data_IF_630861875583
#
_entry.id   IF_630861875583
#
_cell.length_a   1.000
_cell.length_b   1.000
_cell.length_c   1.000
_cell.angle_alpha   90.00
_cell.angle_beta   90.00
_cell.angle_gamma   90.00
#
_symmetry.space_group_name_H-M   'P 1'
#
loop_
_entity.id
_entity.type
_entity.pdbx_description
1 polymer ?
#
# COMPACT_ATOMS: atom_id res chain seq x y z
N UNK A 1 -3.29 7.98 18.67
CA UNK A 1 -4.67 8.70 18.15
C UNK A 1 -4.61 7.58 17.01
N UNK A 2 -5.03 6.19 16.78
CA UNK A 2 -5.24 5.77 15.44
C UNK A 2 -6.64 5.25 15.02
N UNK A 3 -7.88 5.66 15.58
CA UNK A 3 -9.10 5.57 15.40
C UNK A 3 -9.56 6.01 13.67
N UNK A 4 -9.13 7.12 13.67
CA UNK A 4 -9.18 7.42 12.01
C UNK A 4 -8.75 6.54 10.70
N UNK A 5 -7.40 5.79 11.01
CA UNK A 5 -7.20 5.31 9.36
C UNK A 5 -8.02 4.07 9.58
N UNK A 6 -8.57 3.31 10.52
CA UNK A 6 -9.30 2.13 10.73
C UNK A 6 -10.44 2.38 10.04
N UNK A 7 -10.85 3.40 10.82
CA UNK A 7 -12.50 4.03 10.29
C UNK A 7 -12.33 4.37 8.48
N UNK A 8 -11.35 4.79 7.85
CA UNK A 8 -11.15 4.78 6.77
C UNK A 8 -11.09 3.78 5.84
N UNK A 9 -10.44 2.76 6.19
CA UNK A 9 -10.27 1.60 5.56
C UNK A 9 -11.52 0.67 5.59
N UNK A 10 -12.28 0.82 6.61
CA UNK A 10 -13.70 0.25 6.70
C UNK A 10 -15.32 0.66 5.97
N UNK A 11 -14.13 2.39 5.49
CA UNK A 11 -15.22 2.95 4.86
C UNK A 11 -15.27 2.54 3.31
N UNK A 12 -13.82 2.25 2.91
CA UNK A 12 -13.40 2.02 1.64
C UNK A 12 -14.40 0.67 1.53
N UNK A 13 -13.37 -0.49 2.30
CA UNK A 13 -14.14 -1.67 2.02
C UNK A 13 -15.78 -1.52 2.02
N UNK A 14 -16.73 -0.86 2.55
CA UNK A 14 -17.72 -0.93 2.32
C UNK A 14 -18.32 -0.57 0.84
N UNK A 15 -17.48 0.24 0.47
CA UNK A 15 -17.41 0.77 -1.03
C UNK A 15 -16.66 0.27 -2.70
N UNK A 16 -16.54 -1.50 -1.91
CA UNK A 16 -16.10 -2.15 -2.74
C UNK A 16 -14.22 -1.78 -3.12
N UNK A 17 -13.82 -1.11 -2.14
CA UNK A 17 -12.13 -0.37 -2.18
C UNK A 17 -11.68 -0.92 -1.53
N UNK A 18 -10.52 -1.59 -1.84
CA UNK A 18 -9.78 -2.56 -0.85
C UNK A 18 -8.69 -0.95 -0.76
N UNK A 19 -7.45 -0.93 0.40
CA UNK A 19 -6.29 -0.51 0.25
C UNK A 19 -5.50 -0.69 1.09
N UNK A 20 -4.36 -0.49 0.62
CA UNK A 20 -3.16 -1.02 1.48
C UNK A 20 -2.14 0.33 1.62
N UNK A 21 -1.32 0.32 2.07
CA UNK A 21 0.03 1.05 2.61
C UNK A 21 1.05 0.25 2.90
N UNK A 22 2.27 0.43 2.10
CA UNK A 22 3.17 -0.35 2.12
C UNK A 22 4.03 0.36 2.43
N UNK A 23 5.56 -0.04 3.31
CA UNK A 23 6.72 0.93 3.47
C UNK A 23 7.69 0.11 2.93
N UNK A 24 8.52 1.25 2.63
CA UNK A 24 9.93 0.96 1.59
C UNK A 24 11.18 0.53 2.94
N UNK A 25 11.90 -0.81 2.75
CA UNK A 25 12.84 -1.26 3.44
C UNK A 25 14.01 -0.22 3.31
N UNK A 26 14.29 -0.07 2.09
CA UNK A 26 15.88 0.88 2.45
C UNK A 26 15.68 2.16 2.52
N UNK A 27 14.02 3.08 2.35
CA UNK A 27 13.89 4.35 2.64
C UNK A 27 13.76 4.25 4.32
N UNK A 28 13.45 2.99 5.12
CA UNK A 28 13.40 3.28 6.70
C UNK A 28 14.55 2.79 6.91
N UNK A 29 16.02 1.84 6.31
CA UNK A 29 17.14 1.91 6.72
C UNK A 29 17.80 3.32 6.77
N UNK A 30 17.78 3.86 5.77
CA UNK A 30 17.93 5.15 5.31
C UNK A 30 17.74 6.35 6.02
N UNK A 31 16.33 6.42 6.50
CA UNK A 31 15.96 7.59 7.50
C UNK A 31 16.48 7.16 9.48
N UNK A 32 16.80 5.54 9.37
CA UNK A 32 17.39 4.98 11.10
C UNK A 32 18.21 4.42 10.71
N UNK A 33 19.70 5.06 10.03
CA UNK A 33 20.83 5.25 9.83
C UNK A 33 21.25 3.46 9.72
N UNK A 34 20.56 2.82 9.07
CA UNK A 34 20.29 1.60 8.78
C UNK A 34 20.12 0.05 9.84
N UNK A 35 19.02 0.90 10.70
CA UNK A 35 18.37 -0.15 11.65
C UNK A 35 16.92 -0.16 11.53
N UNK A 36 16.28 -1.38 11.72
CA UNK A 36 14.63 -0.86 11.76
C UNK A 36 14.65 -1.24 13.55
N UNK A 37 13.77 -0.20 13.59
CA UNK A 37 12.82 0.42 14.79
C UNK A 37 12.34 -1.07 14.78
N UNK A 38 12.13 -1.17 15.80
CA UNK A 38 11.73 -2.67 16.91
C UNK A 38 10.32 -2.60 16.67
N UNK A 39 9.30 -1.64 16.17
CA UNK A 39 7.77 -1.76 15.66
C UNK A 39 7.80 -2.03 14.22
N UNK A 40 9.02 -1.52 13.40
CA UNK A 40 8.60 -1.53 11.97
C UNK A 40 9.51 -3.00 11.28
N UNK A 41 10.33 -3.48 12.45
CA UNK A 41 10.62 -5.01 11.92
C UNK A 41 9.87 -6.07 12.78
N UNK A 42 8.67 -5.96 13.09
CA UNK A 42 7.55 -6.69 13.13
C UNK A 42 6.37 -7.16 12.42
N UNK A 43 6.00 -5.99 11.58
CA UNK A 43 5.56 -5.57 10.14
C UNK A 43 5.63 -6.67 9.10
N UNK A 44 4.74 -7.38 8.76
CA UNK A 44 4.50 -8.59 7.77
C UNK A 44 5.33 -7.66 6.54
N UNK A 45 6.45 -8.54 6.31
CA UNK A 45 6.49 -8.68 5.02
C UNK A 45 5.86 -9.15 3.76
N UNK A 46 6.04 -8.06 2.81
CA UNK A 46 5.14 -8.78 1.63
C UNK A 46 6.34 -9.41 0.55
N UNK A 47 7.63 -8.87 0.35
CA UNK A 47 8.50 -8.86 -0.84
C UNK A 47 10.21 -8.68 0.31
N UNK A 48 11.10 -8.58 -0.86
CA UNK A 48 12.13 -7.89 -0.49
C UNK A 48 12.67 -6.59 -0.32
N UNK A 49 11.37 -5.68 -0.82
CA UNK A 49 11.55 -4.37 -0.62
C UNK A 49 10.51 -3.81 0.29
N UNK A 50 9.29 -4.35 0.27
CA UNK A 50 7.92 -3.62 1.34
C UNK A 50 7.58 -4.54 2.68
N UNK A 51 7.03 -3.50 3.35
CA UNK A 51 6.52 -4.03 4.82
C UNK A 51 4.74 -3.63 4.27
N UNK A 52 3.75 -4.32 4.98
CA UNK A 52 2.56 -3.97 5.72
C UNK A 52 2.54 -2.63 6.50
N UNK A 53 1.97 -1.69 6.15
CA UNK A 53 2.00 -0.59 7.29
C UNK A 53 1.56 -1.12 8.41
N UNK A 54 0.30 -2.16 8.53
CA UNK A 54 -0.36 -2.11 9.41
C UNK A 54 -1.35 -3.39 9.46
N UNK A 55 -1.12 -4.74 10.19
CA UNK A 55 -1.49 -5.96 9.60
C UNK A 55 -2.98 -5.93 10.41
N UNK A 56 -3.54 -5.13 11.15
CA UNK A 56 -4.97 -4.53 11.44
C UNK A 56 -6.08 -4.19 10.85
N UNK A 57 -4.87 -3.47 9.88
CA UNK A 57 -6.10 -2.90 8.66
C UNK A 57 -6.17 -2.72 7.50
N UNK A 58 -4.14 -3.56 7.10
CA UNK A 58 -4.59 -3.83 6.02
C UNK A 58 -4.66 -5.28 5.77
N UNK A 59 -5.31 -5.83 4.87
CA UNK A 59 -5.31 -7.45 4.39
C UNK A 59 -3.51 -8.04 3.77
N UNK A 60 -3.27 -8.44 4.47
CA UNK A 60 -2.06 -9.18 4.38
C UNK A 60 -1.87 -10.36 2.74
N UNK A 61 -3.36 -10.80 2.75
CA UNK A 61 -3.23 -11.75 1.55
C UNK A 61 -3.61 -10.92 0.65
N UNK A 62 -4.37 -9.93 0.38
CA UNK A 62 -3.81 -9.04 -0.66
C UNK A 62 -2.85 -8.33 -1.13
N UNK A 63 -2.07 -8.19 -0.08
CA UNK A 63 -0.80 -7.40 -0.43
C UNK A 63 0.21 -8.02 -0.73
N UNK A 64 0.26 -9.43 -0.49
CA UNK A 64 0.99 -10.33 -1.02
C UNK A 64 0.79 -10.82 -2.84
N UNK A 65 -0.58 -10.72 -3.00
CA UNK A 65 -1.60 -10.90 -4.37
C UNK A 65 -1.10 -9.89 -5.00
N UNK A 66 -0.87 -9.04 -4.89
CA UNK A 66 -1.03 -7.66 -5.75
C UNK A 66 0.83 -7.45 -5.57
N UNK A 67 1.65 -8.03 -4.66
CA UNK A 67 3.08 -7.96 -4.51
C UNK A 67 4.09 -8.27 -6.05
N UNK A 68 3.02 -8.86 -6.95
CA UNK A 68 3.75 -9.04 -8.50
C UNK A 68 3.86 -7.66 -9.04
N UNK A 69 2.57 -6.59 -9.02
CA UNK A 69 2.52 -5.92 -9.48
C UNK A 69 3.49 -4.58 -9.01
N UNK A 70 4.13 -5.03 -7.58
CA UNK A 70 4.63 -3.77 -6.90
C UNK A 70 5.96 -3.58 -8.37
N UNK A 71 6.41 -1.81 -8.17
CA UNK A 71 7.77 -1.64 -9.05
C UNK A 71 9.18 -2.41 -8.62
N UNK A 72 9.53 -2.77 -9.37
CA UNK A 72 11.06 -3.73 -8.99
C UNK A 72 12.24 -2.46 -9.02
N UNK A 73 11.57 -1.29 -8.79
CA UNK A 73 12.70 -0.08 -8.63
C UNK A 73 12.02 0.98 -8.24
N UNK A 74 12.35 1.74 -7.06
CA UNK A 74 11.90 3.38 -6.89
C UNK A 74 11.37 4.00 -7.87
N UNK A 75 10.03 3.86 -8.30
CA UNK A 75 9.44 4.77 -9.34
C UNK A 75 8.31 6.24 -8.18
N UNK A 76 8.45 7.15 -8.75
CA UNK A 76 8.26 8.09 -7.98
C UNK A 76 6.52 8.76 -8.73
N UNK A 77 6.21 8.00 -9.60
CA UNK A 77 5.53 8.36 -10.77
C UNK A 77 4.06 7.28 -9.80
N UNK A 78 2.53 7.83 -9.91
CA UNK A 78 1.91 7.31 -9.83
C UNK A 78 1.50 6.07 -11.22
N UNK A 79 0.76 5.09 -10.68
CA UNK A 79 0.92 4.11 -12.10
C UNK A 79 -1.30 3.57 -11.92
N UNK A 80 -1.53 3.37 -12.78
CA UNK A 80 -2.65 2.98 -12.86
C UNK A 80 -2.86 1.85 -13.60
N UNK A 81 -2.96 0.42 -13.14
CA UNK A 81 -3.29 -1.12 -14.06
C UNK A 81 -4.85 -1.58 -13.83
N UNK A 82 -4.89 -1.75 -15.27
CA UNK A 82 -6.27 -2.53 -14.86
C UNK A 82 -5.80 -4.14 -15.11
N UNK A 83 -6.80 -4.55 -13.95
CA UNK A 83 -6.18 -6.38 -14.08
C UNK A 83 -7.57 -6.90 -13.70
N UNK A 84 -7.73 -7.93 -14.02
CA UNK A 84 -8.97 -8.80 -13.39
C UNK A 84 -10.37 -8.14 -13.43
N UNK A 85 -10.82 -7.33 -13.85
CA UNK A 85 -11.75 -6.00 -14.03
C UNK A 85 -12.15 -5.13 -13.17
N UNK A 86 -10.84 -5.09 -12.21
CA UNK A 86 -10.25 -4.32 -11.08
C UNK A 86 -9.61 -3.42 -11.92
N UNK A 87 -9.30 -2.34 -11.04
CA UNK A 87 -8.31 -0.88 -11.99
C UNK A 87 -7.30 -0.55 -10.23
N UNK A 88 -5.80 -1.76 -10.00
CA UNK A 88 -5.29 -0.64 -9.33
C UNK A 88 -4.87 0.88 -9.49
N UNK A 89 -4.60 1.48 -8.61
CA UNK A 89 -3.81 2.37 -8.60
C UNK A 89 -2.87 2.17 -7.36
N UNK A 90 -1.94 2.66 -8.09
CA UNK A 90 -0.51 2.93 -7.30
C UNK A 90 -0.24 4.65 -7.02
N UNK A 91 -0.09 4.41 -5.81
CA UNK A 91 0.73 6.06 -5.35
C UNK A 91 1.93 5.69 -4.58
N UNK A 92 2.83 6.54 -5.02
CA UNK A 92 4.32 6.53 -4.42
C UNK A 92 3.78 7.47 -3.41
N UNK A 93 4.07 7.12 -1.99
CA UNK A 93 3.93 7.55 -0.88
C UNK A 93 5.35 8.81 -0.15
N UNK A 94 5.08 9.65 0.20
CA UNK A 94 6.00 10.65 0.63
C UNK A 94 5.84 11.19 2.19
N UNK A 95 6.66 11.55 2.68
CA UNK A 95 6.95 12.27 4.30
C UNK A 95 6.72 13.70 3.50
N UNK A 96 6.55 14.24 4.46
CA UNK A 96 6.43 15.77 5.33
C UNK A 96 7.86 16.58 4.23
N UNK A 97 8.85 16.30 4.39
CA UNK A 97 9.99 16.41 3.89
C UNK A 97 9.87 16.38 2.65
N UNK A 98 9.22 15.61 2.00
CA UNK A 98 9.34 14.89 -0.02
C UNK A 98 9.83 13.49 0.15
N UNK A 99 10.60 12.98 0.80
CA UNK A 99 11.42 11.37 1.40
C UNK A 99 9.88 10.39 0.91
N UNK A 100 10.31 10.08 -0.05
CA UNK A 100 10.14 8.32 -0.60
C UNK A 100 10.04 7.35 0.73
N UNK A 101 8.63 7.10 1.02
CA UNK A 101 8.53 6.11 2.36
C UNK A 101 7.57 4.77 1.62
N UNK A 102 7.39 4.70 1.16
CA UNK A 102 6.38 3.44 0.24
C UNK A 102 5.80 3.80 -0.66
N UNK A 103 4.32 2.98 -0.48
CA UNK A 103 2.98 3.33 -1.69
C UNK A 103 2.31 3.17 -0.94
N UNK A 104 0.93 3.73 -1.82
CA UNK A 104 -0.79 3.33 -1.49
C UNK A 104 -1.24 2.63 -2.28
N UNK A 105 -1.69 1.48 -2.51
CA UNK A 105 -2.73 0.87 -3.11
C UNK A 105 -4.21 0.89 -3.06
N UNK A 106 -4.96 1.54 -3.98
CA UNK A 106 -5.90 1.44 -4.25
C UNK A 106 -6.89 0.13 -5.15
N UNK A 107 -7.23 -1.07 -4.90
CA UNK A 107 -8.39 -1.80 -5.70
C UNK A 107 -9.19 -1.86 -5.63
N UNK A 108 -9.94 -1.42 -6.48
CA UNK A 108 -11.56 -1.78 -6.11
C UNK A 108 -12.17 -2.23 -8.11
N UNK A 109 -13.10 -3.31 -8.13
CA UNK A 109 -14.00 -3.55 -9.10
C UNK A 109 -14.58 -2.20 -9.98
N UNK A 110 -14.38 -2.44 -11.31
CA UNK A 110 -14.75 -1.67 -12.43
C UNK A 110 -16.46 -2.08 -12.25
N UNK A 111 -17.32 -1.44 -12.08
CA UNK A 111 -18.57 -2.26 -11.92
C UNK A 111 -18.78 -1.38 -13.71
N UNK A 112 -19.64 -2.62 -14.50
CA UNK A 112 -20.00 -2.22 -15.76
C UNK A 112 -21.06 -1.56 -15.16
N UNK A 113 -21.31 -0.20 -15.30
CA UNK A 113 -22.93 0.88 -14.89
C UNK A 113 -23.70 -0.04 -16.68
N UNK A 114 -24.34 -0.90 -16.35
CA UNK A 114 -25.37 -1.55 -17.35
C UNK A 114 -26.05 -0.26 -17.61
N UNK A 115 -25.39 0.71 -18.97
CA UNK A 115 -26.28 1.65 -19.80
C UNK A 115 -27.76 0.63 -20.29
N UNK A 116 -28.53 0.64 -19.57
CA UNK A 116 -30.21 0.04 -20.13
C UNK A 116 -30.83 1.08 -21.07
#
# INVERSE_FOLDING_TARGET
>A
MTQGIGSVVRSMENDDLDWILLLNKDSILERFSGRYPPVLAQLPSINEHYLLAHSEWFDVSLAQNLATYLPNKLSNEPRVTYLDQAILYDFPLFDRSGVYIGRSYYWGIKHQSNLA
#
